data_IF_314648440518
#
_entry.id   IF_314648440518
#
_cell.length_a   1.000
_cell.length_b   1.000
_cell.length_c   1.000
_cell.angle_alpha   90.00
_cell.angle_beta   90.00
_cell.angle_gamma   90.00
#
_symmetry.space_group_name_H-M   'P 1'
#
loop_
_entity.id
_entity.type
_entity.pdbx_description
1 polymer ?
#
# COMPACT_ATOMS: atom_id res chain seq x y z
N UNK A 1 -52.87 80.34 -9.01
CA UNK A 1 -54.96 79.79 -8.57
C UNK A 1 -55.00 78.76 -8.51
N UNK A 2 -55.63 78.08 -7.38
CA UNK A 2 -56.42 76.69 -7.25
C UNK A 2 -55.52 75.51 -6.89
N UNK A 3 -55.21 75.38 -6.01
CA UNK A 3 -55.37 74.40 -5.23
C UNK A 3 -56.72 73.28 -5.51
N UNK A 4 -56.18 71.66 -5.58
CA UNK A 4 -57.06 70.96 -5.08
C UNK A 4 -56.48 69.81 -4.08
N UNK A 5 -56.31 69.14 -3.33
CA UNK A 5 -56.29 68.44 -2.56
C UNK A 5 -57.19 67.01 -2.91
N UNK A 6 -56.13 65.59 -3.13
CA UNK A 6 -56.84 64.21 -2.91
C UNK A 6 -56.21 63.52 -1.87
N UNK A 7 -56.87 63.30 -0.60
CA UNK A 7 -56.84 62.13 0.25
C UNK A 7 -56.91 60.98 -0.93
N UNK A 8 -55.98 59.92 -0.38
CA UNK A 8 -56.65 58.44 -0.95
C UNK A 8 -55.96 57.74 0.35
N UNK A 9 -56.92 57.27 0.95
CA UNK A 9 -56.62 56.03 1.80
C UNK A 9 -56.28 55.26 1.65
N UNK A 10 -55.40 54.70 2.38
CA UNK A 10 -53.96 53.57 2.69
C UNK A 10 -54.84 51.99 3.10
N UNK A 11 -55.44 51.32 2.06
CA UNK A 11 -55.68 49.98 2.09
C UNK A 11 -54.57 48.98 2.71
N UNK A 12 -54.13 49.01 4.26
CA UNK A 12 -52.80 47.67 4.72
C UNK A 12 -53.99 46.60 4.36
N UNK A 13 -53.35 45.83 3.13
CA UNK A 13 -53.48 44.18 3.39
C UNK A 13 -52.58 43.59 3.65
N UNK A 14 -52.57 43.13 4.99
CA UNK A 14 -51.49 42.16 5.66
C UNK A 14 -51.42 40.72 4.40
N UNK A 15 -50.27 40.98 3.92
CA UNK A 15 -49.81 39.54 3.78
C UNK A 15 -49.08 39.09 4.32
N UNK A 16 -49.70 37.64 4.96
CA UNK A 16 -49.12 36.84 6.32
C UNK A 16 -48.52 36.20 4.58
N UNK A 17 -46.89 36.48 4.87
CA UNK A 17 -45.85 35.75 4.48
C UNK A 17 -45.85 34.30 4.98
N UNK A 18 -46.19 32.93 4.39
CA UNK A 18 -45.91 31.98 5.17
C UNK A 18 -44.35 32.10 4.76
N UNK A 19 -43.29 31.58 5.59
CA UNK A 19 -42.24 31.73 5.63
C UNK A 19 -41.70 30.22 5.73
N UNK A 20 -41.16 30.13 3.93
CA UNK A 20 -40.76 29.39 3.33
C UNK A 20 -39.37 28.76 3.81
N UNK A 21 -38.87 28.63 5.28
CA UNK A 21 -38.22 28.18 5.99
C UNK A 21 -37.48 26.51 5.93
N UNK A 22 -39.11 25.77 5.55
CA UNK A 22 -39.17 24.64 5.42
C UNK A 22 -38.22 24.25 4.33
N UNK A 23 -37.96 24.81 3.60
CA UNK A 23 -37.48 23.93 1.89
C UNK A 23 -35.69 24.01 1.96
N UNK A 24 -35.05 25.34 3.15
CA UNK A 24 -33.81 24.98 3.23
C UNK A 24 -33.31 23.51 4.18
N UNK A 25 -33.81 23.54 5.06
CA UNK A 25 -33.38 22.31 6.17
C UNK A 25 -33.54 20.81 5.27
N UNK A 26 -34.29 20.75 4.33
CA UNK A 26 -34.46 19.94 3.64
C UNK A 26 -33.85 19.93 2.39
N UNK A 27 -33.31 21.02 1.97
CA UNK A 27 -32.25 20.73 1.33
C UNK A 27 -31.12 20.38 1.77
N UNK A 28 -30.19 20.81 2.90
CA UNK A 28 -29.28 20.77 3.56
C UNK A 28 -29.45 19.27 4.18
N UNK A 29 -30.42 18.13 4.41
CA UNK A 29 -29.98 17.11 4.99
C UNK A 29 -30.59 16.45 3.63
N UNK A 30 -30.68 16.55 2.57
CA UNK A 30 -30.69 15.72 1.21
C UNK A 30 -29.36 15.66 0.41
N UNK A 31 -28.49 16.01 0.98
CA UNK A 31 -26.91 15.98 0.40
C UNK A 31 -26.14 14.74 0.34
N UNK A 32 -26.08 13.94 -0.52
CA UNK A 32 -25.55 12.77 -0.39
C UNK A 32 -23.66 13.11 0.46
N UNK A 33 -23.64 12.30 1.30
CA UNK A 33 -22.06 12.23 1.98
C UNK A 33 -21.71 11.06 2.46
N UNK A 34 -20.47 11.01 2.70
CA UNK A 34 -19.84 9.22 3.18
C UNK A 34 -19.13 9.63 4.62
N UNK A 35 -19.16 8.52 4.82
CA UNK A 35 -18.45 8.42 6.18
C UNK A 35 -17.47 6.92 5.76
N UNK A 36 -16.38 7.10 6.19
CA UNK A 36 -15.45 6.08 4.91
C UNK A 36 -14.86 5.48 6.45
N UNK A 37 -14.07 4.29 6.10
CA UNK A 37 -13.52 3.25 6.80
C UNK A 37 -12.45 2.67 5.74
N UNK A 38 -11.12 2.67 5.22
CA UNK A 38 -10.11 1.97 5.07
C UNK A 38 -9.78 1.25 6.41
N UNK A 39 -9.38 -0.14 6.09
CA UNK A 39 -8.76 -0.68 6.38
C UNK A 39 -7.96 -0.55 7.77
N UNK A 40 -8.01 -0.58 9.11
CA UNK A 40 -7.18 -0.65 9.88
C UNK A 40 -6.09 0.27 9.84
N UNK A 41 -5.57 1.93 10.24
CA UNK A 41 -4.24 2.09 10.76
C UNK A 41 -3.11 1.70 10.59
N UNK A 42 -2.45 2.24 9.24
CA UNK A 42 -0.94 2.01 9.18
C UNK A 42 -0.39 3.45 8.68
N UNK A 43 0.74 3.74 9.34
CA UNK A 43 1.49 4.54 8.98
C UNK A 43 2.24 4.82 7.66
N UNK A 44 1.77 5.38 6.44
CA UNK A 44 2.48 5.59 5.16
C UNK A 44 2.03 5.97 4.13
N UNK A 45 2.51 6.06 2.87
CA UNK A 45 2.07 6.22 1.69
C UNK A 45 0.95 5.49 1.55
N UNK A 46 0.59 4.30 2.32
CA UNK A 46 -0.61 3.26 2.26
C UNK A 46 -1.91 4.35 2.45
N UNK A 47 -2.83 4.13 2.53
CA UNK A 47 -4.03 4.76 2.00
C UNK A 47 -4.25 4.02 4.04
N UNK A 48 -5.27 4.64 4.42
CA UNK A 48 -5.26 4.66 5.89
C UNK A 48 -6.67 5.62 5.97
N UNK A 49 -7.82 5.19 7.30
CA UNK A 49 -9.27 6.13 7.57
C UNK A 49 -8.47 7.44 8.08
N UNK A 50 -7.29 7.64 8.63
CA UNK A 50 -6.38 8.90 8.96
C UNK A 50 -5.99 9.89 7.69
N UNK A 51 -5.52 9.07 7.15
CA UNK A 51 -4.56 9.77 5.96
C UNK A 51 -5.43 9.88 4.67
N UNK A 52 -6.51 9.10 4.32
CA UNK A 52 -7.55 9.14 2.90
C UNK A 52 -8.08 10.51 2.98
N UNK A 53 -7.59 11.34 1.70
CA UNK A 53 -8.10 13.05 1.78
C UNK A 53 -9.21 13.18 1.20
N UNK A 54 -9.26 11.93 0.19
CA UNK A 54 -9.79 11.93 -1.20
C UNK A 54 -10.36 10.58 -1.63
N UNK A 55 -11.61 10.70 -2.19
CA UNK A 55 -12.10 9.62 -3.01
C UNK A 55 -13.25 10.05 -4.42
N UNK A 56 -12.64 9.08 -5.24
CA UNK A 56 -14.10 9.42 -6.35
C UNK A 56 -15.00 8.11 -6.16
N UNK A 57 -15.91 8.60 -6.35
CA UNK A 57 -17.55 7.88 -6.55
C UNK A 57 -18.16 7.95 -7.82
N UNK A 58 -18.55 7.01 -8.25
CA UNK A 58 -19.73 6.54 -9.12
C UNK A 58 -20.78 6.36 -8.38
N UNK A 59 -22.19 6.55 -8.93
CA UNK A 59 -23.38 6.53 -8.53
C UNK A 59 -24.12 5.96 -9.40
N UNK A 60 -24.50 4.42 -9.35
CA UNK A 60 -25.93 3.91 -10.34
C UNK A 60 -27.30 3.77 -9.55
N UNK A 61 -28.02 3.89 -10.87
CA UNK A 61 -29.23 3.41 -9.98
C UNK A 61 -29.79 1.92 -9.99
N UNK A 62 -30.09 1.45 -8.92
CA UNK A 62 -29.79 -0.26 -8.74
C UNK A 62 -31.27 -0.63 -9.19
N UNK A 63 -31.95 0.18 -9.91
CA UNK A 63 -33.50 -0.44 -10.49
C UNK A 63 -33.15 -0.72 -11.63
N UNK A 64 -31.63 -0.39 -12.72
CA UNK A 64 -31.74 -0.33 -13.98
C UNK A 64 -30.03 -0.28 -14.43
N UNK A 65 -29.15 -0.06 -13.57
CA UNK A 65 -27.71 0.17 -13.23
C UNK A 65 -27.27 1.70 -14.35
N UNK A 66 -28.63 2.46 -14.54
CA UNK A 66 -27.67 3.87 -15.07
C UNK A 66 -27.10 4.55 -14.18
N UNK A 67 -26.03 5.41 -14.65
CA UNK A 67 -25.25 6.45 -14.00
C UNK A 67 -26.15 7.34 -13.33
N UNK A 68 -26.23 7.73 -12.22
CA UNK A 68 -26.29 8.65 -11.95
C UNK A 68 -25.70 10.11 -11.88
N UNK A 69 -24.29 9.60 -11.12
CA UNK A 69 -23.22 10.75 -11.42
C UNK A 69 -22.16 9.88 -11.95
N UNK A 70 -21.01 10.42 -12.69
CA UNK A 70 -19.62 9.18 -12.51
C UNK A 70 -18.29 9.80 -11.71
N UNK A 71 -17.49 9.36 -11.39
CA UNK A 71 -16.24 9.91 -10.99
C UNK A 71 -16.16 11.30 -9.93
N UNK A 72 -17.44 11.48 -9.50
CA UNK A 72 -17.57 12.60 -8.71
C UNK A 72 -15.87 12.23 -7.58
N UNK A 73 -15.57 13.48 -7.20
CA UNK A 73 -14.86 14.07 -6.11
C UNK A 73 -15.52 14.39 -5.16
N UNK A 74 -15.52 13.28 -3.75
CA UNK A 74 -15.55 13.89 -2.29
C UNK A 74 -14.28 13.68 -1.67
N UNK A 75 -14.38 14.63 -0.93
CA UNK A 75 -12.94 15.35 -0.21
C UNK A 75 -13.41 15.24 1.26
N UNK A 76 -12.73 14.99 1.55
CA UNK A 76 -12.29 14.90 3.63
C UNK A 76 -12.70 16.09 4.10
N UNK A 77 -14.02 16.01 5.22
CA UNK A 77 -14.05 17.48 5.58
C UNK A 77 -13.62 17.78 6.49
N UNK A 78 -13.00 19.12 6.86
CA UNK A 78 -11.46 19.62 7.57
C UNK A 78 -12.90 20.10 8.89
N UNK A 79 -12.22 19.33 9.89
CA UNK A 79 -12.98 19.28 11.16
C UNK A 79 -12.59 18.80 12.74
N UNK A 80 -12.87 19.07 13.42
CA UNK A 80 -13.06 18.12 14.75
C UNK A 80 -13.39 16.59 14.32
N UNK A 81 -12.50 15.73 13.96
CA UNK A 81 -13.32 14.29 14.54
C UNK A 81 -13.98 13.82 13.50
N UNK A 82 -14.29 14.32 12.54
CA UNK A 82 -15.26 13.77 11.12
C UNK A 82 -14.53 12.99 10.41
N UNK A 83 -14.88 11.89 9.90
CA UNK A 83 -14.41 10.91 8.90
C UNK A 83 -15.31 11.01 7.86
N UNK A 84 -16.15 12.22 7.27
CA UNK A 84 -17.03 12.52 6.63
C UNK A 84 -16.56 13.48 5.35
N UNK A 85 -17.09 12.68 4.10
CA UNK A 85 -16.51 13.23 3.05
C UNK A 85 -17.57 13.71 2.15
N UNK A 86 -17.65 14.86 1.68
CA UNK A 86 -18.00 16.18 1.10
C UNK A 86 -17.91 15.84 -0.60
N UNK A 87 -18.98 15.96 -1.18
CA UNK A 87 -18.65 16.05 -2.92
C UNK A 87 -18.29 17.29 -3.05
N UNK A 88 -17.27 17.78 -3.70
CA UNK A 88 -16.92 18.93 -4.32
C UNK A 88 -18.04 19.67 -5.10
N UNK A 89 -19.05 19.07 -6.16
CA UNK A 89 -19.91 19.57 -6.51
C UNK A 89 -20.92 18.61 -5.94
N UNK A 90 -22.19 19.49 -5.42
CA UNK A 90 -23.42 19.02 -4.43
C UNK A 90 -23.86 18.06 -5.16
N UNK A 91 -24.24 16.38 -4.92
CA UNK A 91 -25.27 15.47 -5.29
C UNK A 91 -26.08 15.31 -4.57
N UNK A 92 -27.62 15.21 -4.89
CA UNK A 92 -28.96 14.83 -4.03
C UNK A 92 -29.55 13.69 -3.96
N UNK A 93 -29.87 13.23 -2.67
CA UNK A 93 -31.34 11.88 -2.60
C UNK A 93 -32.16 12.24 -3.48
N UNK A 94 -33.01 11.25 -4.23
CA UNK A 94 -34.08 11.84 -4.78
C UNK A 94 -34.96 10.66 -4.13
N UNK A 95 -35.89 11.01 -3.72
CA UNK A 95 -36.90 10.09 -3.23
C UNK A 95 -37.15 8.65 -3.58
N UNK A 96 -37.28 7.80 -3.12
CA UNK A 96 -38.10 6.42 -3.31
C UNK A 96 -36.58 5.53 -4.36
N UNK A 97 -35.44 6.34 -4.71
CA UNK A 97 -34.60 5.85 -5.13
C UNK A 97 -33.47 4.87 -4.41
N UNK A 98 -33.19 3.75 -4.61
CA UNK A 98 -32.07 3.01 -4.34
C UNK A 98 -30.61 2.97 -5.40
N UNK A 99 -29.11 3.29 -4.44
CA UNK A 99 -28.35 4.06 -5.65
C UNK A 99 -27.06 2.08 -4.99
N UNK A 100 -26.42 2.07 -6.23
CA UNK A 100 -25.52 1.55 -5.74
C UNK A 100 -24.19 2.42 -5.96
N UNK A 101 -23.71 2.81 -5.03
CA UNK A 101 -21.92 3.82 -4.85
C UNK A 101 -20.76 2.76 -4.89
N UNK A 102 -20.14 3.10 -5.77
CA UNK A 102 -18.50 2.79 -6.06
C UNK A 102 -17.78 3.98 -5.67
N UNK A 103 -16.72 3.28 -5.32
CA UNK A 103 -15.91 4.48 -4.94
C UNK A 103 -14.88 3.78 -4.61
N UNK A 104 -13.32 4.40 -5.76
CA UNK A 104 -12.08 3.98 -5.58
C UNK A 104 -11.27 5.36 -5.17
N UNK A 105 -10.23 4.91 -4.67
CA UNK A 105 -8.82 5.60 -4.19
C UNK A 105 -7.44 5.60 -4.66
N UNK A 106 -6.34 6.37 -5.60
CA UNK A 106 -6.77 7.48 -5.92
C UNK A 106 -7.40 7.86 -7.04
N UNK A 107 -7.55 8.93 -7.75
CA UNK A 107 -8.20 9.21 -9.05
C UNK A 107 -8.04 8.42 -10.12
N UNK A 108 -8.73 7.41 -11.07
CA UNK A 108 -8.82 6.69 -12.50
C UNK A 108 -7.73 6.99 -13.25
N UNK A 109 -7.29 8.06 -12.92
CA UNK A 109 -6.65 8.80 -14.15
C UNK A 109 -5.45 8.66 -13.92
N UNK A 110 -5.03 8.40 -12.34
CA UNK A 110 -3.77 8.09 -11.62
C UNK A 110 -3.56 6.79 -11.77
N UNK A 111 -3.88 5.84 -12.00
CA UNK A 111 -4.29 4.31 -12.00
C UNK A 111 -2.95 3.56 -13.10
N UNK A 112 -2.25 2.68 -13.03
CA UNK A 112 -1.52 2.51 -14.12
C UNK A 112 -2.03 1.93 -15.18
N UNK A 113 -3.44 1.85 -15.05
CA UNK A 113 -4.72 1.47 -16.29
C UNK A 113 -5.48 2.02 -15.34
N UNK A 114 -6.40 3.05 -16.23
CA UNK A 114 -7.91 3.32 -15.92
C UNK A 114 -8.64 2.32 -15.83
N UNK A 115 -9.21 1.87 -14.36
CA UNK A 115 -10.58 1.20 -14.53
C UNK A 115 -11.76 1.44 -15.00
N UNK A 116 -12.37 0.56 -15.50
CA UNK A 116 -13.61 0.31 -16.07
C UNK A 116 -14.40 0.59 -14.56
N UNK A 117 -15.60 1.28 -14.20
CA UNK A 117 -16.68 1.33 -13.32
C UNK A 117 -17.73 0.88 -13.64
N UNK A 118 -18.59 0.26 -13.37
CA UNK A 118 -20.36 -0.26 -13.59
C UNK A 118 -20.60 -0.61 -12.33
N UNK A 119 -21.96 -0.78 -11.94
CA UNK A 119 -23.04 -0.78 -11.30
C UNK A 119 -22.73 -2.17 -10.42
N UNK A 120 -22.48 -3.37 -11.27
CA UNK A 120 -21.72 -4.56 -10.44
C UNK A 120 -20.19 -4.92 -10.11
N UNK A 121 -19.41 -3.54 -11.09
CA UNK A 121 -18.36 -4.54 -10.98
C UNK A 121 -17.11 -3.22 -11.17
N UNK A 122 -15.86 -3.59 -10.58
CA UNK A 122 -14.76 -2.65 -10.94
C UNK A 122 -14.00 -3.63 -12.42
N UNK A 123 -13.76 -3.25 -12.86
CA UNK A 123 -12.25 -4.29 -13.62
C UNK A 123 -11.36 -2.69 -14.57
N UNK A 124 -9.91 -3.83 -14.16
CA UNK A 124 -8.83 -2.89 -14.75
C UNK A 124 -7.71 -4.08 -15.42
N UNK A 125 -7.75 -3.95 -16.75
CA UNK A 125 -6.73 -5.18 -17.46
C UNK A 125 -5.70 -4.19 -17.27
N UNK A 126 -4.83 -5.42 -17.69
CA UNK A 126 -3.12 -5.58 -17.53
C UNK A 126 -2.66 -4.64 -16.06
N UNK A 127 -3.24 -4.17 -15.61
CA UNK A 127 -3.08 -3.43 -14.45
C UNK A 127 -1.93 -4.03 -13.87
N UNK A 128 -0.43 -3.02 -13.75
CA UNK A 128 0.57 -3.71 -13.68
C UNK A 128 1.42 -2.44 -12.35
N UNK A 129 1.36 -2.74 -11.23
CA UNK A 129 2.22 -1.96 -10.29
C UNK A 129 3.53 -1.57 -10.86
N UNK A 130 4.10 -0.25 -10.73
CA UNK A 130 5.39 0.76 -10.96
C UNK A 130 6.52 -0.29 -10.45
N UNK A 131 7.86 -0.66 -11.34
CA UNK A 131 8.58 -1.62 -10.82
C UNK A 131 9.41 -1.14 -10.00
N UNK A 132 9.61 0.62 -10.09
CA UNK A 132 10.24 1.46 -8.44
C UNK A 132 8.96 1.49 -7.45
N UNK A 133 9.68 0.63 -6.56
CA UNK A 133 8.85 0.80 -5.81
C UNK A 133 8.03 2.24 -5.15
N UNK A 134 9.29 3.15 -5.01
CA UNK A 134 8.67 4.56 -4.68
C UNK A 134 7.60 5.62 -5.20
N UNK A 135 7.00 4.69 -6.93
CA UNK A 135 6.32 5.18 -7.71
C UNK A 135 5.34 4.23 -7.66
N UNK A 136 4.97 3.58 -6.87
CA UNK A 136 4.03 2.92 -6.51
C UNK A 136 3.20 3.75 -5.76
N UNK A 137 1.52 3.20 -6.22
CA UNK A 137 0.24 3.70 -5.31
C UNK A 137 -0.60 2.35 -4.66
N UNK A 138 -0.90 3.01 -3.72
CA UNK A 138 -1.95 1.96 -3.02
C UNK A 138 -3.38 2.45 -3.81
N UNK A 139 -4.14 1.07 -4.01
CA UNK A 139 -4.99 0.91 -4.81
C UNK A 139 -6.43 0.35 -3.91
N UNK A 140 -7.63 1.10 -3.48
CA UNK A 140 -8.72 0.95 -2.77
C UNK A 140 -9.55 1.12 -3.50
N UNK A 141 -11.14 0.54 -3.61
CA UNK A 141 -12.12 0.22 -3.93
C UNK A 141 -13.19 -0.01 -2.54
N UNK A 142 -14.22 0.24 -2.57
CA UNK A 142 -15.38 -0.05 -2.19
C UNK A 142 -16.95 0.09 -2.79
N UNK A 143 -18.00 -0.51 -2.01
CA UNK A 143 -19.14 -0.36 -2.87
C UNK A 143 -20.16 -0.19 -1.24
N UNK A 144 -21.09 0.55 -1.86
CA UNK A 144 -22.62 -0.19 -0.79
C UNK A 144 -23.77 0.30 -1.44
N UNK A 145 -24.96 -0.35 -0.72
CA UNK A 145 -26.16 0.36 -1.87
C UNK A 145 -26.60 1.20 -0.15
N UNK A 146 -27.60 2.32 -0.94
CA UNK A 146 -27.77 3.35 0.11
C UNK A 146 -28.83 3.88 -0.43
N UNK A 147 -29.78 4.50 0.16
CA UNK A 147 -31.37 5.15 0.07
C UNK A 147 -31.49 6.54 1.08
N UNK A 148 -32.28 7.42 0.43
CA UNK A 148 -32.18 8.48 1.64
C UNK A 148 -33.03 8.39 2.78
N UNK A 149 -33.60 7.02 2.73
CA UNK A 149 -33.98 6.20 4.36
C UNK A 149 -33.47 5.83 5.28
N UNK A 150 -31.73 4.72 4.62
CA UNK A 150 -30.97 4.65 4.95
C UNK A 150 -29.44 5.23 5.77
N UNK A 151 -29.49 6.23 5.02
CA UNK A 151 -28.02 7.01 5.81
C UNK A 151 -28.20 7.45 7.10
N UNK A 152 -27.27 7.67 7.92
CA UNK A 152 -27.32 8.21 8.48
C UNK A 152 -26.51 9.85 8.88
N UNK A 153 -26.98 10.47 10.01
CA UNK A 153 -26.79 12.14 9.70
C UNK A 153 -25.49 12.64 9.49
N UNK A 154 -24.04 11.27 9.54
CA UNK A 154 -22.85 11.77 8.74
C UNK A 154 -22.54 11.01 7.66
N UNK A 155 -23.67 10.51 7.12
CA UNK A 155 -23.36 9.84 5.52
C UNK A 155 -23.37 8.56 5.83
N UNK A 156 -23.27 7.90 4.34
CA UNK A 156 -23.05 6.71 4.04
C UNK A 156 -22.12 6.04 4.71
N UNK A 157 -22.42 5.04 5.33
CA UNK A 157 -21.01 4.00 5.74
C UNK A 157 -20.59 3.44 4.68
N UNK A 158 -19.45 3.84 4.20
CA UNK A 158 -18.80 3.38 3.04
C UNK A 158 -17.25 2.01 3.49
N UNK A 159 -17.18 0.79 3.10
CA UNK A 159 -15.90 0.58 3.95
C UNK A 159 -15.28 0.32 2.20
N UNK A 160 -13.84 0.68 2.16
CA UNK A 160 -12.39 0.63 1.13
C UNK A 160 -11.57 -0.58 1.84
N UNK A 161 -11.38 -1.25 0.47
CA UNK A 161 -10.69 -2.68 0.28
C UNK A 161 -8.93 -2.46 -0.08
N UNK A 162 -8.54 -2.63 0.53
CA UNK A 162 -7.12 -2.62 -0.29
C UNK A 162 -6.60 -3.93 -1.38
N UNK A 163 -6.72 -3.48 -2.72
CA UNK A 163 -6.20 -4.91 -3.91
C UNK A 163 -5.44 -5.27 -4.00
N UNK A 164 -4.45 -4.35 -3.63
CA UNK A 164 -3.12 -5.31 -3.76
C UNK A 164 -2.66 -5.71 -2.18
N UNK A 165 -1.27 -6.69 -2.21
CA UNK A 165 -0.53 -6.75 -1.29
C UNK A 165 0.09 -5.76 -1.06
N UNK A 166 0.73 -5.43 0.51
CA UNK A 166 1.58 -5.21 0.73
C UNK A 166 3.11 -5.39 1.37
N UNK A 167 4.09 -5.21 0.72
CA UNK A 167 5.69 -5.60 1.34
C UNK A 167 6.35 -5.15 1.77
N UNK A 168 6.61 -4.72 3.59
CA UNK A 168 7.29 -4.20 3.96
C UNK A 168 8.95 -4.91 4.23
N UNK A 169 9.42 -4.24 3.85
CA UNK A 169 11.00 -4.77 4.52
C UNK A 169 11.78 -3.68 5.36
N UNK A 170 12.10 -4.51 6.62
CA UNK A 170 12.97 -3.69 7.47
C UNK A 170 14.09 -4.90 7.54
N UNK A 171 15.53 -3.53 8.28
CA UNK A 171 16.32 -5.02 8.54
C UNK A 171 17.24 -3.79 10.10
N UNK A 172 17.78 -5.11 10.77
CA UNK A 172 17.99 -4.34 11.99
C UNK A 172 19.39 -5.43 12.20
N UNK A 173 20.26 -4.87 13.01
CA UNK A 173 21.46 -5.32 13.86
C UNK A 173 21.96 -4.42 15.22
N UNK A 174 22.33 -5.96 15.84
CA UNK A 174 22.50 -5.44 17.37
C UNK A 174 24.45 -5.44 17.17
N UNK A 175 24.84 -5.62 16.22
CA UNK A 175 26.22 -6.12 16.00
C UNK A 175 27.39 -4.87 16.22
N UNK A 176 27.91 -4.48 17.01
CA UNK A 176 28.58 -3.18 17.58
C UNK A 176 29.98 -3.57 16.46
N UNK A 177 30.60 -4.64 16.32
CA UNK A 177 31.51 -4.79 15.43
C UNK A 177 31.66 -4.66 13.84
N UNK A 178 30.35 -4.65 13.08
CA UNK A 178 30.39 -4.08 11.89
C UNK A 178 29.18 -3.26 11.47
N UNK A 179 29.67 -2.41 10.74
CA UNK A 179 29.20 -1.19 10.05
C UNK A 179 27.98 -2.38 8.26
N UNK A 180 26.78 -1.75 8.51
CA UNK A 180 26.19 -1.99 7.04
C UNK A 180 25.85 -1.22 6.38
N UNK A 181 26.48 -0.34 4.88
CA UNK A 181 25.47 0.26 4.81
C UNK A 181 25.18 -0.15 3.14
N UNK A 182 23.61 0.02 3.13
CA UNK A 182 22.49 -0.20 2.59
C UNK A 182 22.23 0.94 1.35
N UNK A 183 22.99 0.04 0.29
CA UNK A 183 22.06 1.07 -0.87
C UNK A 183 20.95 1.23 -1.64
N UNK A 184 20.67 -0.07 -1.65
CA UNK A 184 19.49 -0.50 -2.25
C UNK A 184 18.82 -1.66 -2.10
N UNK A 185 17.87 -2.10 -2.27
CA UNK A 185 16.51 -3.40 -2.45
C UNK A 185 16.13 -3.49 -3.73
N UNK A 186 15.99 -4.91 -3.86
CA UNK A 186 15.05 -5.61 -4.84
C UNK A 186 14.47 -6.50 -4.00
N UNK A 187 12.83 -6.93 -4.56
CA UNK A 187 11.97 -7.60 -4.53
C UNK A 187 11.78 -8.51 -6.30
N UNK A 188 13.16 -9.80 -6.10
CA UNK A 188 13.77 -10.25 -7.55
C UNK A 188 12.75 -11.45 -7.76
N UNK A 189 12.09 -11.63 -8.89
CA UNK A 189 11.52 -13.18 -9.92
C UNK A 189 10.24 -12.95 -9.13
N UNK A 190 9.35 -11.81 -8.94
CA UNK A 190 7.89 -11.87 -8.28
C UNK A 190 7.41 -12.36 -9.37
N UNK A 191 6.40 -13.31 -9.46
CA UNK A 191 6.36 -14.60 -10.33
C UNK A 191 5.50 -13.88 -11.53
N UNK A 192 4.56 -12.75 -10.96
CA UNK A 192 3.67 -12.10 -12.15
C UNK A 192 3.44 -10.22 -12.41
N UNK A 193 3.75 -9.71 -13.08
CA UNK A 193 4.18 -8.10 -13.28
C UNK A 193 2.55 -7.50 -13.38
N UNK A 194 2.00 -8.44 -13.88
CA UNK A 194 0.58 -7.47 -14.46
C UNK A 194 -0.49 -8.37 -14.08
N UNK A 195 -1.86 -8.06 -14.36
CA UNK A 195 -2.89 -8.91 -14.22
C UNK A 195 -4.55 -7.96 -14.48
N UNK A 196 -5.28 -8.80 -14.65
CA UNK A 196 -6.69 -8.46 -14.73
C UNK A 196 -7.37 -8.24 -13.30
N UNK A 197 -7.75 -7.22 -12.82
CA UNK A 197 -8.36 -7.10 -12.08
C UNK A 197 -9.74 -7.34 -11.93
N UNK A 198 -10.63 -7.83 -11.27
CA UNK A 198 -11.98 -7.88 -11.12
C UNK A 198 -12.62 -7.76 -9.71
N UNK A 199 -12.97 -6.49 -8.86
CA UNK A 199 -14.17 -6.34 -7.91
C UNK A 199 -14.83 -6.35 -8.28
N UNK A 200 -15.59 -7.53 -7.56
CA UNK A 200 -17.57 -7.21 -7.67
C UNK A 200 -17.80 -6.40 -6.56
N UNK A 201 -19.03 -5.52 -6.67
CA UNK A 201 -19.59 -4.73 -6.35
C UNK A 201 -20.66 -5.22 -5.08
N UNK A 202 -20.80 -6.21 -5.21
CA UNK A 202 -21.93 -6.76 -4.55
C UNK A 202 -21.58 -7.98 -2.49
N UNK A 203 -20.52 -8.44 -3.30
CA UNK A 203 -19.60 -9.12 -2.14
C UNK A 203 -18.23 -7.89 -1.58
N UNK A 204 -18.28 -7.32 -2.27
CA UNK A 204 -16.83 -6.56 -2.24
C UNK A 204 -15.22 -7.22 -1.94
N UNK A 205 -15.36 -7.84 -2.87
CA UNK A 205 -14.21 -8.81 -3.09
C UNK A 205 -13.14 -8.78 -4.05
N UNK A 206 -11.87 -8.52 -4.10
CA UNK A 206 -11.34 -8.48 -5.76
C UNK A 206 -10.86 -10.05 -6.27
N UNK A 207 -10.90 -9.96 -7.25
CA UNK A 207 -10.19 -11.01 -7.98
C UNK A 207 -9.06 -10.73 -8.96
N UNK A 208 -8.29 -11.66 -9.27
CA UNK A 208 -6.81 -11.74 -9.87
C UNK A 208 -6.98 -12.61 -11.14
N UNK A 209 -6.80 -12.14 -12.30
CA UNK A 209 -6.67 -13.35 -13.57
C UNK A 209 -5.14 -12.62 -13.75
N UNK A 210 -4.01 -13.46 -13.48
CA UNK A 210 -2.44 -13.06 -13.72
C UNK A 210 -1.57 -14.03 -14.75
N UNK A 211 -2.91 -14.98 -15.87
CA UNK A 211 -2.32 -15.87 -17.07
C UNK A 211 -1.46 -14.78 -18.06
N UNK A 212 -1.37 -13.61 -18.08
CA UNK A 212 -0.65 -12.40 -18.53
C UNK A 212 0.42 -11.56 -18.32
N UNK A 213 0.60 -12.38 -17.21
CA UNK A 213 1.85 -11.35 -16.47
C UNK A 213 3.26 -12.26 -16.67
N UNK A 214 4.16 -11.96 -16.62
CA UNK A 214 5.49 -11.67 -16.68
C UNK A 214 6.57 -11.99 -15.30
N UNK A 215 7.37 -12.82 -15.11
CA UNK A 215 8.44 -12.61 -13.31
C UNK A 215 8.65 -10.74 -13.60
N UNK A 216 8.79 -10.36 -13.02
CA UNK A 216 9.83 -8.97 -12.10
C UNK A 216 10.18 -9.12 -11.68
N UNK A 217 11.20 -7.59 -11.07
CA UNK A 217 12.21 -7.44 -10.21
C UNK A 217 11.34 -6.02 -10.00
N UNK A 218 10.80 -5.93 -8.80
CA UNK A 218 10.67 -4.31 -7.72
C UNK A 218 11.86 -4.11 -6.85
N UNK A 219 12.39 -2.79 -7.01
CA UNK A 219 13.67 -2.17 -6.80
C UNK A 219 13.24 -0.98 -6.01
N UNK A 220 14.04 -0.65 -5.39
CA UNK A 220 14.68 0.87 -5.18
C UNK A 220 16.04 1.12 -4.60
N UNK A 221 16.74 1.96 -4.84
CA UNK A 221 17.85 2.19 -4.67
C UNK A 221 17.64 4.08 -4.14
N UNK A 222 18.75 3.52 -2.52
CA UNK A 222 18.43 5.00 -1.78
C UNK A 222 19.42 6.15 -2.36
N UNK A 223 18.73 7.48 -2.46
CA UNK A 223 19.83 8.23 -2.73
C UNK A 223 20.91 8.87 -1.65
N UNK A 224 21.20 8.18 -0.10
CA UNK A 224 22.17 8.08 0.59
C UNK A 224 21.90 6.30 1.09
N UNK A 225 23.42 5.85 1.32
CA UNK A 225 23.13 4.57 1.70
C UNK A 225 22.52 4.75 3.29
N UNK A 226 21.63 3.70 3.53
CA UNK A 226 21.07 3.72 5.20
C UNK A 226 22.46 2.85 5.93
N UNK A 227 22.33 3.10 7.08
CA UNK A 227 23.94 2.44 7.67
C UNK A 227 23.12 2.18 9.06
N UNK A 228 23.62 0.62 9.53
CA UNK A 228 23.52 -0.04 10.87
C UNK A 228 24.80 -0.25 11.20
N UNK A 229 25.02 0.37 12.10
CA UNK A 229 26.32 0.16 13.26
C UNK A 229 26.23 -0.29 14.51
N UNK A 230 25.31 -0.76 15.07
CA UNK A 230 24.61 -1.70 15.92
C UNK A 230 24.99 -1.38 17.34
N UNK A 231 25.95 -0.13 17.36
CA UNK A 231 26.00 0.66 18.18
C UNK A 231 25.13 0.76 19.36
N UNK A 232 25.83 0.84 20.70
CA UNK A 232 24.06 1.61 22.06
C UNK A 232 23.57 2.63 21.69
N UNK A 233 23.92 3.82 20.74
CA UNK A 233 23.45 5.15 20.29
C UNK A 233 23.74 5.22 19.01
N UNK A 234 23.96 4.28 17.98
CA UNK A 234 23.55 4.09 16.83
C UNK A 234 22.35 3.39 16.18
N UNK A 235 22.20 3.37 14.87
CA UNK A 235 21.11 2.83 13.76
C UNK A 235 20.71 1.48 14.34
N UNK A 236 20.41 0.81 15.12
CA UNK A 236 20.41 -0.28 15.00
C UNK A 236 18.79 -1.28 13.92
N UNK A 237 17.92 -0.44 13.48
CA UNK A 237 16.83 -0.41 12.60
C UNK A 237 16.68 0.22 11.42
N UNK A 238 16.61 -0.50 10.34
CA UNK A 238 15.79 0.94 9.28
C UNK A 238 14.48 0.24 8.17
N UNK A 239 13.91 0.71 8.00
CA UNK A 239 13.10 0.78 7.20
C UNK A 239 13.17 0.64 5.73
N UNK A 240 13.37 -0.45 4.79
CA UNK A 240 14.04 -0.35 3.44
C UNK A 240 13.08 -0.18 1.98
N UNK A 241 11.64 -0.26 2.72
CA UNK A 241 10.56 -0.12 1.24
C UNK A 241 10.30 1.72 1.38
N UNK A 242 10.60 2.48 2.21
CA UNK A 242 10.47 3.40 2.89
C UNK A 242 9.80 3.95 3.86
N UNK A 243 9.46 5.56 4.59
CA UNK A 243 9.17 5.25 5.77
C UNK A 243 8.24 5.37 6.05
N UNK A 244 7.02 5.33 5.03
CA UNK A 244 5.52 5.16 5.10
C UNK A 244 4.87 3.93 4.31
N UNK A 245 5.40 3.46 3.40
CA UNK A 245 4.57 1.88 3.24
C UNK A 245 5.99 0.73 3.01
N UNK A 246 5.24 0.05 1.88
CA UNK A 246 5.87 -1.22 1.58
C UNK A 246 5.58 -1.07 -0.37
N UNK A 247 5.92 -2.03 -0.91
CA UNK A 247 5.88 -2.28 -2.11
C UNK A 247 4.54 -2.95 -2.51
N UNK A 248 4.23 -2.42 -3.28
CA UNK A 248 2.72 -2.89 -3.66
C UNK A 248 2.59 -3.56 -4.51
N UNK A 249 2.46 -5.28 -4.51
CA UNK A 249 2.49 -6.26 -5.31
C UNK A 249 0.78 -6.70 -5.73
N UNK A 250 1.02 -7.21 -6.99
CA UNK A 250 -0.44 -8.27 -7.12
C UNK A 250 0.40 -9.50 -6.19
N UNK A 251 -1.78 -9.61 -5.34
CA UNK A 251 -1.63 -10.69 -4.77
C UNK A 251 -1.27 -11.87 -6.00
N UNK A 252 -0.38 -12.87 -4.74
CA UNK A 252 -0.17 -14.07 -6.12
C UNK A 252 1.00 -14.80 -5.49
N UNK A 253 0.66 -16.35 -5.86
CA UNK A 253 1.81 -17.58 -5.10
C UNK A 253 2.87 -17.12 -6.37
N UNK A 254 3.76 -18.19 -5.60
CA UNK A 254 5.33 -17.70 -6.50
C UNK A 254 6.35 -19.24 -5.72
N UNK A 255 7.06 -19.54 -6.51
CA UNK A 255 8.07 -20.56 -5.83
C UNK A 255 9.05 -19.42 -5.39
N UNK A 256 9.68 -19.43 -3.83
CA UNK A 256 10.44 -19.12 -3.16
C UNK A 256 12.03 -19.56 -3.86
N UNK A 257 13.10 -18.95 -3.67
CA UNK A 257 14.21 -19.22 -3.84
C UNK A 257 15.07 -20.07 -2.63
N UNK A 258 15.46 -21.27 -3.01
CA UNK A 258 15.98 -21.99 -2.30
C UNK A 258 17.38 -21.99 -1.38
N UNK A 259 17.48 -20.85 -2.03
CA UNK A 259 19.01 -20.84 -0.98
C UNK A 259 19.53 -21.51 -0.99
N UNK A 260 20.27 -22.35 -2.01
CA UNK A 260 21.42 -22.84 -2.46
C UNK A 260 22.68 -22.28 -3.28
N UNK A 261 23.66 -22.80 -3.05
CA UNK A 261 25.11 -22.32 -3.67
C UNK A 261 24.35 -22.93 -5.35
N UNK A 262 24.48 -21.38 -5.95
CA UNK A 262 24.63 -21.89 -7.84
C UNK A 262 25.57 -22.82 -8.34
N UNK A 263 25.39 -23.66 -8.77
CA UNK A 263 26.29 -24.55 -9.47
C UNK A 263 25.73 -25.40 -10.96
N UNK A 264 26.46 -25.96 -11.75
CA UNK A 264 25.85 -26.40 -12.94
C UNK A 264 25.27 -27.18 -13.13
N UNK A 265 25.69 -28.38 -11.81
CA UNK A 265 24.64 -28.98 -11.12
C UNK A 265 23.33 -29.00 -10.67
N UNK A 266 23.37 -27.52 -10.14
CA UNK A 266 22.92 -27.27 -8.99
C UNK A 266 22.03 -25.43 -9.59
N UNK A 267 21.72 -25.24 -10.81
CA UNK A 267 21.46 -23.58 -11.28
C UNK A 267 20.66 -23.63 -10.15
N UNK A 268 20.34 -22.06 -9.88
CA UNK A 268 19.84 -21.24 -9.62
C UNK A 268 17.94 -21.67 -10.30
N UNK A 269 17.09 -21.73 -8.74
CA UNK A 269 15.95 -22.14 -9.46
C UNK A 269 14.66 -20.59 -9.19
N UNK A 270 15.31 -19.63 -10.07
CA UNK A 270 14.67 -18.49 -10.27
C UNK A 270 13.27 -18.17 -9.73
N UNK A 271 13.39 -18.61 -8.02
CA UNK A 271 12.89 -18.66 -7.68
C UNK A 271 12.59 -16.96 -6.99
N UNK A 272 11.42 -16.61 -6.00
CA UNK A 272 11.63 -15.07 -5.66
C UNK A 272 12.05 -15.28 -4.31
N UNK A 273 13.36 -13.96 -4.27
CA UNK A 273 13.84 -13.09 -2.79
C UNK A 273 14.08 -12.24 -3.09
N UNK A 274 14.29 -11.65 -1.78
CA UNK A 274 14.88 -9.69 -1.74
C UNK A 274 16.56 -10.21 -1.56
N UNK A 275 17.13 -8.65 -2.24
CA UNK A 275 18.31 -8.58 -2.24
C UNK A 275 18.44 -7.21 -1.64
N UNK A 276 19.48 -7.28 -1.37
CA UNK A 276 19.71 -5.83 -0.24
C UNK A 276 21.72 -5.65 -1.15
N UNK A 277 21.81 -4.57 -1.45
CA UNK A 277 23.22 -3.61 -2.05
C UNK A 277 23.25 -3.31 -1.04
N UNK A 278 24.82 -3.94 -0.61
CA UNK A 278 25.06 -3.80 0.77
C UNK A 278 26.96 -3.44 0.41
N UNK A 279 27.63 -2.53 1.12
CA UNK A 279 28.79 -2.48 1.30
C UNK A 279 29.07 -2.66 3.31
N UNK A 280 29.94 -3.36 3.51
CA UNK A 280 30.14 -4.45 4.87
C UNK A 280 31.47 -4.29 5.28
N UNK A 281 31.46 -3.80 6.78
CA UNK A 281 32.72 -3.13 7.30
C UNK A 281 33.18 -3.60 8.15
N UNK A 282 34.02 -3.77 9.19
CA UNK A 282 34.56 -3.91 10.45
C UNK A 282 34.51 -2.71 10.90
N UNK A 283 33.98 -2.12 12.33
CA UNK A 283 34.10 -1.25 12.87
C UNK A 283 35.61 -1.21 13.48
N UNK A 284 36.39 -2.09 13.81
CA UNK A 284 37.84 -2.05 14.25
C UNK A 284 38.48 -2.68 12.88
N UNK A 285 39.40 -1.70 11.92
CA UNK A 285 40.39 -1.71 11.07
C UNK A 285 40.03 -1.04 9.81
N UNK A 286 40.79 -1.50 8.57
CA UNK A 286 40.37 -0.26 7.72
C UNK A 286 40.22 -0.96 6.32
N UNK A 287 39.96 -2.86 6.55
CA UNK A 287 39.09 -3.45 5.28
C UNK A 287 37.76 -3.58 5.46
N UNK A 288 37.73 -3.85 3.95
CA UNK A 288 35.86 -4.50 3.99
C UNK A 288 35.73 -5.80 4.05
N UNK A 289 34.71 -5.73 4.51
CA UNK A 289 34.06 -7.40 4.94
C UNK A 289 33.43 -7.99 3.47
N UNK A 290 32.54 -6.93 2.87
CA UNK A 290 32.05 -7.39 1.53
C UNK A 290 31.49 -5.94 0.85
N UNK A 291 32.11 -5.98 -0.79
CA UNK A 291 31.96 -6.79 -1.06
C UNK A 291 34.06 -6.55 -1.08
N UNK A 292 34.51 -7.85 -0.90
CA UNK A 292 36.06 -7.87 -0.82
C UNK A 292 36.37 -7.57 -2.01
N UNK A 293 37.93 -6.77 -1.65
CA UNK A 293 38.60 -5.94 -2.48
C UNK A 293 37.98 -4.58 -2.90
N UNK A 294 36.90 -4.22 -1.71
CA UNK A 294 36.19 -2.84 -2.06
C UNK A 294 37.14 -1.57 -1.98
N UNK A 295 37.45 -0.63 -2.90
CA UNK A 295 38.25 0.50 -2.85
C UNK A 295 37.61 1.13 -1.90
N UNK A 296 36.83 1.44 -1.54
CA UNK A 296 35.53 2.26 -0.40
C UNK A 296 34.53 2.17 -0.28
N UNK A 297 34.04 2.81 0.22
CA UNK A 297 32.62 3.32 1.22
C UNK A 297 31.39 3.12 0.09
N UNK A 298 31.91 3.30 -1.20
CA UNK A 298 31.04 3.38 -2.32
C UNK A 298 31.02 1.89 -3.49
N UNK A 299 31.91 0.76 -2.95
CA UNK A 299 31.33 -0.24 -3.55
C UNK A 299 30.73 -1.33 -3.22
N UNK A 300 29.81 -1.98 -3.33
CA UNK A 300 28.73 -2.67 -3.34
C UNK A 300 28.49 -3.55 -3.78
N UNK A 301 28.01 -4.94 -3.03
CA UNK A 301 27.47 -6.61 -3.83
C UNK A 301 25.97 -6.47 -3.14
N UNK A 302 25.82 -7.37 -4.39
CA UNK A 302 24.00 -8.06 -3.72
C UNK A 302 23.93 -9.25 -2.89
N UNK A 303 23.63 -9.19 -2.33
CA UNK A 303 23.11 -9.81 -0.76
C UNK A 303 21.87 -10.30 -0.80
N UNK A 304 21.19 -12.12 -0.96
CA UNK A 304 20.40 -12.18 -0.93
C UNK A 304 20.25 -12.77 0.26
N UNK A 305 18.54 -12.94 0.16
CA UNK A 305 18.21 -13.48 1.94
C UNK A 305 16.62 -14.30 0.65
N UNK A 306 16.28 -15.93 0.98
CA UNK A 306 15.43 -16.24 0.60
C UNK A 306 13.90 -16.12 1.22
N UNK A 307 12.99 -15.85 0.92
CA UNK A 307 11.67 -15.21 1.53
C UNK A 307 11.26 -17.02 1.76
N UNK A 308 10.72 -16.88 3.02
CA UNK A 308 10.00 -18.18 3.34
C UNK A 308 8.40 -18.91 2.78
N UNK A 309 8.01 -17.56 2.70
CA UNK A 309 6.49 -17.93 2.03
C UNK A 309 6.35 -18.12 0.92
N UNK A 310 4.81 -18.77 0.20
CA UNK A 310 4.71 -18.82 -1.22
C UNK A 310 3.95 -18.06 -2.49
N UNK A 311 2.93 -17.61 -1.29
CA UNK A 311 2.11 -16.58 -1.77
C UNK A 311 2.13 -15.19 -1.07
N UNK A 312 1.39 -13.98 -1.61
CA UNK A 312 1.06 -12.61 -0.46
C UNK A 312 -0.31 -12.91 -1.20
N UNK A 313 -1.40 -12.41 -0.60
CA UNK A 313 -2.76 -12.43 -0.61
C UNK A 313 -3.05 -10.90 -0.50
N UNK A 314 -4.37 -11.08 -1.28
CA UNK A 314 -5.15 -9.74 -1.50
C UNK A 314 -5.16 -9.17 0.12
N UNK A 315 -5.30 -7.66 0.59
CA UNK A 315 -5.25 -6.98 1.53
C UNK A 315 -4.51 -7.72 2.79
N UNK A 316 -3.43 -8.21 2.48
CA UNK A 316 -2.55 -8.31 3.81
C UNK A 316 -1.27 -7.39 3.62
N UNK A 317 -0.68 -7.25 4.59
CA UNK A 317 1.00 -6.46 4.31
C UNK A 317 1.34 -7.94 5.54
N UNK A 318 2.64 -7.77 4.58
CA UNK A 318 3.53 -8.58 4.72
C UNK A 318 4.52 -8.10 5.08
N UNK A 319 5.26 -8.01 6.62
CA UNK A 319 6.80 -7.58 7.52
C UNK A 319 7.89 -8.36 7.50
N UNK A 320 8.94 -8.40 6.54
CA UNK A 320 10.11 -9.06 6.68
C UNK A 320 11.15 -7.55 7.40
N UNK A 321 10.94 -8.82 8.83
CA UNK A 321 12.58 -8.05 9.55
C UNK A 321 13.72 -9.04 9.33
N UNK A 322 14.79 -8.64 8.82
CA UNK A 322 15.57 -9.22 7.89
C UNK A 322 16.55 -8.61 9.46
N UNK A 323 16.93 -10.02 10.48
CA UNK A 323 18.20 -9.64 11.21
C UNK A 323 19.54 -9.79 10.91
N UNK A 324 20.40 -8.56 10.94
CA UNK A 324 21.50 -8.80 10.42
C UNK A 324 22.78 -9.33 11.32
N UNK A 325 22.37 -9.26 13.34
CA UNK A 325 23.29 -9.35 13.94
C UNK A 325 24.59 -10.06 13.72
N UNK A 326 24.18 -11.55 13.24
CA UNK A 326 25.33 -12.87 13.34
C UNK A 326 25.82 -12.66 11.66
N UNK A 327 25.07 -12.23 10.57
CA UNK A 327 25.76 -12.99 8.92
C UNK A 327 24.90 -11.52 8.45
N UNK A 328 25.13 -11.68 7.30
CA UNK A 328 24.73 -10.52 6.33
C UNK A 328 24.19 -11.68 5.03
N UNK A 329 24.10 -12.76 5.07
CA UNK A 329 23.10 -13.49 3.97
C UNK A 329 23.76 -14.34 2.90
N UNK A 330 23.84 -14.31 1.88
CA UNK A 330 24.22 -15.08 0.54
C UNK A 330 24.71 -13.79 -0.12
N UNK A 331 25.20 -14.19 -1.17
CA UNK A 331 25.76 -13.57 -2.49
C UNK A 331 24.51 -14.03 -3.38
N UNK A 332 24.20 -13.06 -4.51
CA UNK A 332 22.59 -12.78 -5.07
C UNK A 332 23.40 -14.21 -5.99
N UNK A 333 22.06 -15.01 -6.56
CA UNK A 333 22.19 -16.00 -7.64
C UNK A 333 22.46 -15.44 -8.80
N UNK A 334 22.23 -14.33 -8.95
CA UNK A 334 22.27 -13.55 -10.42
C UNK A 334 23.13 -12.75 -10.64
N UNK A 335 23.26 -12.19 -11.57
CA UNK A 335 25.10 -11.42 -11.66
C UNK A 335 24.33 -10.56 -11.77
N UNK A 336 24.85 -9.14 -11.23
CA UNK A 336 24.36 -7.70 -11.64
C UNK A 336 24.07 -7.19 -12.59
N UNK A 337 23.18 -6.34 -12.97
CA UNK A 337 23.19 -5.20 -14.35
C UNK A 337 24.39 -4.90 -13.58
N UNK A 338 25.27 -3.92 -14.91
CA UNK A 338 26.51 -2.48 -14.49
C UNK A 338 24.94 -1.26 -14.33
N UNK A 339 26.07 -0.72 -13.33
CA UNK A 339 25.56 0.21 -12.83
C UNK A 339 26.54 1.43 -13.00
N UNK A 340 26.51 2.44 -13.83
CA UNK A 340 27.90 3.03 -13.77
C UNK A 340 27.78 4.05 -12.63
N UNK A 341 26.95 4.46 -11.95
CA UNK A 341 26.96 5.53 -11.03
C UNK A 341 27.18 4.78 -9.48
N UNK A 342 27.09 3.57 -9.25
CA UNK A 342 27.46 2.49 -8.28
C UNK A 342 27.60 1.53 -8.64
N UNK A 343 29.12 1.04 -8.26
CA UNK A 343 30.23 0.16 -8.75
C UNK A 343 30.10 -1.03 -7.98
N UNK A 344 29.29 -2.05 -8.53
CA UNK A 344 28.72 -3.53 -8.30
C UNK A 344 29.84 -4.37 -8.39
N UNK A 345 29.92 -5.05 -7.54
CA UNK A 345 31.48 -6.24 -7.86
C UNK A 345 30.36 -7.46 -8.32
N UNK A 346 30.85 -8.27 -8.96
CA UNK A 346 30.36 -9.53 -9.44
C UNK A 346 30.67 -10.44 -8.76
N UNK A 347 29.87 -11.66 -8.21
CA UNK A 347 29.90 -12.69 -7.74
C UNK A 347 31.18 -13.56 -8.22
N UNK A 348 32.15 -14.48 -6.94
CA UNK A 348 32.96 -14.92 -7.78
C UNK A 348 34.52 -14.14 -8.01
N UNK A 349 34.08 -12.76 -8.42
CA UNK A 349 35.60 -11.81 -8.28
C UNK A 349 36.11 -11.19 -7.59
N UNK A 350 36.92 -11.41 -7.91
CA UNK A 350 38.11 -10.34 -6.70
C UNK A 350 38.33 -10.93 -5.14
N UNK A 351 38.48 -12.36 -4.85
CA UNK A 351 37.95 -13.08 -3.87
C UNK A 351 36.63 -12.90 -2.97
N UNK A 352 35.35 -12.18 -3.96
CA UNK A 352 34.02 -12.79 -3.29
C UNK A 352 33.71 -13.74 -3.08
N UNK A 353 32.82 -14.22 -2.63
CA UNK A 353 31.91 -15.49 -2.34
C UNK A 353 31.49 -15.38 -4.12
N UNK A 354 31.23 -16.83 -4.39
CA UNK A 354 30.36 -17.22 -5.38
C UNK A 354 28.93 -17.42 -5.22
N UNK A 355 28.06 -17.10 -6.26
CA UNK A 355 26.34 -17.08 -6.35
C UNK A 355 26.17 -17.96 -5.28
N UNK A 356 25.41 -18.05 -4.71
CA UNK A 356 24.53 -18.63 -3.39
C UNK A 356 25.32 -18.85 -2.46
N UNK A 357 26.76 -18.54 -2.41
CA UNK A 357 27.61 -18.70 -0.98
C UNK A 357 27.07 -18.06 -0.17
N UNK A 358 27.60 -18.72 1.34
CA UNK A 358 27.80 -17.57 2.14
C UNK A 358 29.17 -16.43 2.37
N UNK A 359 28.49 -14.90 2.50
CA UNK A 359 29.64 -14.12 2.48
C UNK A 359 30.38 -14.15 3.91
N UNK A 360 29.63 -13.96 5.43
CA UNK A 360 30.08 -14.43 6.40
C UNK A 360 29.04 -14.81 7.26
N UNK A 361 29.74 -15.44 8.73
CA UNK A 361 28.57 -15.64 9.83
C UNK A 361 27.49 -16.53 9.37
N UNK A 362 26.33 -16.36 10.15
CA UNK A 362 25.49 -16.86 10.14
C UNK A 362 24.78 -16.57 9.06
N UNK A 363 23.33 -17.47 8.09
CA UNK A 363 22.73 -17.11 7.54
C UNK A 363 21.66 -15.54 8.33
N UNK A 364 21.18 -14.86 7.47
CA UNK A 364 20.36 -13.63 8.35
C UNK A 364 19.26 -14.18 8.65
N UNK A 365 19.08 -14.01 9.83
CA UNK A 365 17.86 -14.88 10.44
C UNK A 365 16.56 -13.82 10.30
N UNK A 366 15.54 -14.03 10.25
CA UNK A 366 14.46 -13.01 9.48
C UNK A 366 12.66 -13.41 10.21
N UNK A 367 12.16 -12.59 10.53
CA UNK A 367 10.96 -12.52 11.37
C UNK A 367 9.87 -12.14 10.02
N UNK A 368 8.69 -12.96 9.71
CA UNK A 368 7.67 -12.37 9.11
C UNK A 368 6.52 -12.35 9.90
N UNK A 369 5.77 -11.04 10.20
CA UNK A 369 4.68 -10.85 10.79
C UNK A 369 3.88 -10.62 9.21
N UNK A 370 2.84 -11.33 9.39
CA UNK A 370 1.24 -11.10 8.05
C UNK A 370 0.23 -10.12 8.89
N UNK A 371 0.03 -9.06 8.16
CA UNK A 371 -1.21 -8.26 9.41
C UNK A 371 -1.93 -8.36 8.27
N UNK A 372 -3.34 -8.92 8.38
CA UNK A 372 -4.58 -8.53 7.55
C UNK A 372 -4.51 -6.19 7.25
N UNK A 373 -4.66 -5.92 5.91
CA UNK A 373 -3.93 -4.34 6.22
C UNK A 373 -5.71 -4.43 6.57
N UNK A 374 -6.56 -4.57 7.15
CA UNK A 374 -7.77 -4.19 7.76
C UNK A 374 -8.50 -4.32 9.31
N UNK A 375 -7.70 -5.56 9.84
CA UNK A 375 -7.49 -5.31 11.48
C UNK A 375 -6.48 -5.50 12.26
N UNK A 376 -6.38 -4.49 13.47
CA UNK A 376 -5.14 -5.19 14.76
C UNK A 376 -5.75 -6.26 14.86
N UNK A 377 -4.94 -7.52 14.55
CA UNK A 377 -4.88 -8.61 15.51
C UNK A 377 -3.45 -9.38 14.72
N UNK A 378 -2.16 -9.59 15.40
CA UNK A 378 -1.05 -9.62 15.74
C UNK A 378 -1.12 -10.87 15.24
N UNK A 379 -0.60 -11.93 14.01
CA UNK A 379 -0.27 -14.03 14.48
C UNK A 379 1.33 -13.55 13.92
N UNK A 380 2.24 -13.81 14.63
CA UNK A 380 3.61 -13.83 14.59
C UNK A 380 3.10 -15.61 14.41
N UNK A 381 4.13 -15.52 13.10
CA UNK A 381 4.60 -16.80 12.44
C UNK A 381 5.69 -17.08 12.55
N UNK A 382 5.85 -17.99 13.88
CA UNK A 382 7.41 -19.07 13.98
C UNK A 382 7.95 -19.63 12.88
N UNK A 383 8.04 -19.31 12.21
CA UNK A 383 8.77 -19.92 10.73
C UNK A 383 10.06 -20.86 11.29
N UNK A 384 10.46 -20.87 12.25
CA UNK A 384 11.05 -22.20 12.79
C UNK A 384 10.64 -23.55 12.65
N UNK A 385 9.19 -23.42 13.37
CA UNK A 385 8.43 -24.24 13.58
C UNK A 385 7.29 -24.75 12.47
N UNK A 386 7.40 -23.80 11.94
CA UNK A 386 5.73 -23.01 10.70
C UNK A 386 4.98 -23.64 11.45
N UNK A 387 4.32 -22.90 12.54
CA UNK A 387 3.68 -22.63 13.12
C UNK A 387 2.67 -21.17 13.57
N UNK A 388 1.78 -21.01 13.54
CA UNK A 388 0.96 -19.51 13.44
C UNK A 388 0.61 -19.56 14.53
N UNK A 389 1.16 -18.54 15.75
CA UNK A 389 1.13 -18.37 17.20
C UNK A 389 0.05 -17.01 16.99
N UNK A 390 -1.43 -17.17 17.17
CA UNK A 390 -2.49 -16.41 17.27
C UNK A 390 -2.45 -15.75 18.58
N UNK A 391 -1.66 -14.38 19.11
CA UNK A 391 -2.09 -14.44 20.33
C UNK A 391 -3.96 -13.55 20.22
N UNK A 392 -4.80 -14.60 20.83
CA UNK A 392 -5.86 -13.97 21.59
C UNK A 392 -5.62 -13.35 22.92
N UNK A 393 -5.30 -12.43 23.12
CA UNK A 393 -5.73 -11.71 24.61
C UNK A 393 -6.78 -10.77 24.74
N UNK A 394 -7.73 -11.35 25.43
CA UNK A 394 -9.20 -10.62 25.73
C UNK A 394 -8.70 -9.49 26.20
N UNK A 395 -9.86 -8.50 25.45
CA UNK A 395 -9.54 -6.91 25.82
C UNK A 395 -9.74 -6.96 27.42
N UNK A 396 -9.31 -6.45 28.10
CA UNK A 396 -9.42 -6.09 29.28
C UNK A 396 -10.89 -5.25 29.89
N UNK A 397 -11.88 -5.41 29.72
CA UNK A 397 -13.15 -4.37 30.22
C UNK A 397 -12.46 -3.70 31.32
N UNK A 398 -12.55 -2.50 31.30
CA UNK A 398 -12.64 -1.72 32.38
C UNK A 398 -13.80 -0.90 32.64
#
# INVERSE_FOLDING_TARGET
MKKAFYMMAAAAIALSSCSSEETTDVAKSSTITFRTTVGLNSRGAELTSDNLQEMWVSAFYQSNGQSYFDDQKFTKETGTGTSTFIPESPQYWQEGRTYKFVAISPEKTTWPVAPTITKDQVTCADLAPATTITDQKDLIIGAVDATSANHNTNGVDLTLNHILSQIKIQVKSDNEHIVYRIKGIRIVNVAKNKGTLTYSTTDNKANWDLNAGQKVTYSYTFPQPIVLDGKTDGVKEAVLTGADGGAMIIPQGFTPWDGQKVTDQAPYNEGTYISLLLNVKAVKGTGYMYPAGAQGENSYGWVAVAVPNNKWEIGNKYIYTLDMSTGCGKVDPVDPEENPDTPIVKPGVDGNPGKGENIFGDVIKFNVTVTPWATPNVGEIDMSTGTIKVNNSPAKKK
#
